data_IF_837783286929
#
_entry.id   IF_837783286929
#
_cell.length_a   1.000
_cell.length_b   1.000
_cell.length_c   1.000
_cell.angle_alpha   90.00
_cell.angle_beta   90.00
_cell.angle_gamma   90.00
#
_symmetry.space_group_name_H-M   'P 1'
#
loop_
_entity.id
_entity.type
_entity.pdbx_description
1 polymer ?
#
# COMPACT_ATOMS: atom_id res chain seq x y z
N UNK A 1 -0.77 15.73 9.51
CA UNK A 1 0.08 14.96 10.70
C UNK A 1 1.24 13.94 10.31
N UNK A 2 1.41 14.25 8.70
CA UNK A 2 2.71 13.05 8.65
C UNK A 2 3.04 12.12 8.99
N UNK A 3 1.66 11.25 9.50
CA UNK A 3 2.25 9.78 10.41
C UNK A 3 3.19 8.65 10.22
N UNK A 4 2.71 8.42 8.12
CA UNK A 4 3.61 7.37 7.54
C UNK A 4 5.33 7.76 7.59
N UNK A 5 5.76 8.96 7.67
CA UNK A 5 7.29 9.23 7.52
C UNK A 5 8.11 9.49 8.60
N UNK A 6 7.22 9.78 10.22
CA UNK A 6 8.13 9.91 11.33
C UNK A 6 7.57 8.79 11.65
N UNK A 7 7.10 7.69 11.34
CA UNK A 7 6.61 6.24 11.69
C UNK A 7 8.15 5.80 11.27
N UNK A 8 8.66 5.77 9.79
CA UNK A 8 9.48 5.18 9.71
C UNK A 8 10.99 5.73 9.52
N UNK A 9 10.98 7.09 9.82
CA UNK A 9 12.15 7.50 10.62
C UNK A 9 12.18 7.06 11.40
N UNK A 10 11.55 7.31 13.06
CA UNK A 10 12.09 6.58 14.13
C UNK A 10 12.24 5.00 14.37
N UNK A 11 11.81 4.20 12.97
CA UNK A 11 12.10 2.92 12.65
C UNK A 11 13.01 2.41 12.07
N UNK A 12 13.49 3.62 11.14
CA UNK A 12 15.08 3.44 11.31
C UNK A 12 15.90 4.07 12.00
N UNK A 13 15.92 4.89 12.59
CA UNK A 13 16.64 5.29 13.86
C UNK A 13 17.13 4.18 14.85
N UNK A 14 16.26 3.16 14.75
CA UNK A 14 16.01 2.71 16.12
C UNK A 14 16.28 0.60 15.27
N UNK A 15 17.00 1.25 14.10
CA UNK A 15 17.44 -0.28 13.43
C UNK A 15 16.12 -1.31 13.36
N UNK A 16 14.93 -0.90 13.46
CA UNK A 16 14.12 -2.23 13.72
C UNK A 16 13.80 -2.30 12.20
N UNK A 17 13.38 -3.94 11.57
CA UNK A 17 12.77 -4.53 10.62
C UNK A 17 11.37 -3.45 10.61
N UNK A 18 10.88 -3.16 9.18
CA UNK A 18 9.53 -2.76 8.89
C UNK A 18 8.50 -3.57 7.97
N UNK A 19 7.86 -4.03 8.44
CA UNK A 19 6.60 -4.90 7.64
C UNK A 19 5.43 -4.25 6.95
N UNK A 20 5.78 -4.27 5.98
CA UNK A 20 4.56 -3.44 5.01
C UNK A 20 3.15 -4.28 4.80
N UNK A 21 2.29 -4.68 5.89
CA UNK A 21 1.13 -5.97 5.86
C UNK A 21 0.29 -5.00 4.70
N UNK A 22 0.04 -4.41 3.79
CA UNK A 22 -1.07 -3.88 3.11
C UNK A 22 -0.40 -2.91 1.91
N UNK A 23 0.39 -3.76 1.44
CA UNK A 23 1.24 -3.02 -0.12
C UNK A 23 1.07 -2.62 -1.19
N UNK A 24 -0.73 -3.00 -0.82
CA UNK A 24 -1.66 -2.55 -2.60
C UNK A 24 -2.86 -2.15 -2.08
N UNK A 25 -3.29 -1.82 -0.69
CA UNK A 25 -4.58 -1.12 0.10
C UNK A 25 -4.82 0.18 -0.65
N UNK A 26 -5.85 0.08 -1.39
CA UNK A 26 -6.66 1.24 -1.98
C UNK A 26 -7.93 2.25 -1.01
N UNK A 27 -8.70 1.49 -0.10
CA UNK A 27 -9.67 2.15 0.68
C UNK A 27 -10.47 1.03 1.10
N UNK A 28 -11.59 1.99 2.00
CA UNK A 28 -12.16 0.62 2.33
C UNK A 28 -13.37 0.58 1.56
N UNK A 29 -13.74 -0.41 1.96
CA UNK A 29 -15.51 -1.11 1.07
C UNK A 29 -16.33 -0.13 1.69
N UNK A 30 -17.23 0.69 0.77
CA UNK A 30 -18.15 0.89 1.05
C UNK A 30 -19.45 0.18 2.09
N UNK A 31 -20.09 0.90 3.11
CA UNK A 31 -20.69 -0.18 3.86
C UNK A 31 -22.29 -0.09 2.53
N UNK A 32 -22.48 -1.62 2.73
CA UNK A 32 -23.99 -2.20 2.06
C UNK A 32 -22.84 -2.94 0.50
N UNK A 33 -21.76 -2.83 0.36
CA UNK A 33 -20.94 -3.01 -0.88
C UNK A 33 -20.74 -4.13 -0.98
N UNK A 34 -20.52 -5.15 -1.87
CA UNK A 34 -20.38 -6.16 -1.51
C UNK A 34 -18.66 -6.64 -1.93
N UNK A 35 -17.61 -7.61 -1.51
CA UNK A 35 -16.75 -7.51 -1.57
C UNK A 35 -16.37 -8.37 -2.71
N UNK A 36 -15.95 -7.61 -3.39
CA UNK A 36 -15.31 -8.32 -4.79
C UNK A 36 -14.33 -9.16 -4.78
N UNK A 37 -13.44 -8.89 -3.47
CA UNK A 37 -12.12 -10.29 -3.44
C UNK A 37 -12.99 -10.81 -1.86
N UNK A 38 -13.16 -11.88 -1.84
CA UNK A 38 -13.46 -12.71 -0.80
C UNK A 38 -12.88 -12.68 0.81
N UNK A 39 -11.87 -12.23 0.07
CA UNK A 39 -10.37 -13.22 1.34
C UNK A 39 -9.92 -11.25 1.02
N UNK A 40 -10.38 -10.40 0.85
CA UNK A 40 -9.82 -8.77 1.42
C UNK A 40 -11.09 -8.65 1.75
N UNK A 41 -10.47 -7.49 3.07
CA UNK A 41 -11.47 -7.13 3.53
C UNK A 41 -11.65 -5.31 3.58
N UNK A 42 -10.93 -4.95 2.81
CA UNK A 42 -10.23 -3.67 2.10
C UNK A 42 -10.49 -3.76 0.81
N UNK A 43 -11.07 -2.66 -0.22
CA UNK A 43 -10.60 -2.49 -1.79
C UNK A 43 -9.22 -2.37 -1.41
N UNK A 44 -8.86 -3.31 -2.48
CA UNK A 44 -7.19 -3.29 -2.60
C UNK A 44 -7.20 -2.56 -4.33
N UNK A 45 -5.99 -1.51 -4.65
CA UNK A 45 -5.71 -1.13 -5.45
C UNK A 45 -5.58 -2.75 -6.65
N UNK A 46 -6.19 -2.35 -7.74
CA UNK A 46 -6.10 -3.64 -8.63
C UNK A 46 -5.10 -3.06 -10.03
N UNK A 47 -4.97 -3.90 -10.95
CA UNK A 47 -3.90 -3.69 -12.64
C UNK A 47 -2.96 -2.43 -12.17
N UNK A 48 -2.50 -1.62 -12.98
CA UNK A 48 -1.57 -1.10 -13.15
C UNK A 48 -1.65 -0.12 -12.07
N UNK A 49 -2.33 0.07 -11.16
CA UNK A 49 -2.78 0.93 -9.89
C UNK A 49 -2.08 -0.11 -8.56
N UNK A 50 -2.42 -1.41 -8.92
CA UNK A 50 -1.82 -2.04 -7.88
C UNK A 50 -0.21 -2.30 -8.03
N UNK A 51 0.25 -2.57 -8.77
CA UNK A 51 1.47 -2.73 -9.63
C UNK A 51 2.41 -1.24 -9.19
N UNK A 52 1.73 -0.01 -9.38
CA UNK A 52 2.27 1.25 -8.83
C UNK A 52 2.36 0.86 -7.52
N UNK A 53 1.32 0.59 -6.71
CA UNK A 53 1.44 1.03 -5.34
C UNK A 53 2.39 -0.04 -4.30
N UNK A 54 2.26 -0.84 -4.83
CA UNK A 54 3.78 -2.17 -4.37
C UNK A 54 4.93 -1.64 -5.14
N UNK A 55 5.40 -0.80 -5.87
CA UNK A 55 6.39 0.06 -6.38
C UNK A 55 7.06 1.00 -5.69
N UNK A 56 6.35 1.49 -4.98
CA UNK A 56 5.79 2.73 -4.54
C UNK A 56 6.24 2.20 -2.64
N UNK A 57 5.62 0.74 -2.13
CA UNK A 57 5.55 0.40 -0.94
C UNK A 57 6.75 -0.14 -0.85
N UNK A 58 6.99 -0.88 -1.97
CA UNK A 58 8.80 -1.50 -2.01
C UNK A 58 10.00 0.24 -2.27
N UNK A 59 10.16 0.71 -2.69
CA UNK A 59 10.63 1.88 -2.50
C UNK A 59 11.02 2.55 -1.01
N UNK A 60 10.18 1.93 -0.34
CA UNK A 60 10.49 2.76 1.43
C UNK A 60 11.20 2.14 1.65
N UNK A 61 11.98 2.38 2.70
CA UNK A 61 12.86 1.36 3.30
C UNK A 61 12.16 0.70 4.35
N UNK A 62 11.73 -0.60 3.70
CA UNK A 62 11.19 -1.62 4.66
C UNK A 62 12.05 -2.77 4.43
N UNK A 63 11.48 -3.61 5.40
CA UNK A 63 12.29 -5.39 5.45
C UNK A 63 11.63 -6.36 4.24
N UNK A 64 9.63 -6.23 4.18
CA UNK A 64 9.15 -7.13 3.55
C UNK A 64 8.01 -6.28 3.56
N UNK A 65 7.57 -6.40 1.84
CA UNK A 65 6.04 -5.83 2.30
C UNK A 65 5.19 -7.06 1.98
N UNK A 66 3.46 -7.26 2.21
CA UNK A 66 2.69 -8.23 2.30
C UNK A 66 1.65 -8.04 1.06
N UNK A 67 1.30 -8.58 0.07
CA UNK A 67 0.07 -8.36 -0.64
C UNK A 67 -1.30 -8.07 -0.40
N UNK A 68 -2.55 -7.85 -0.56
CA UNK A 68 -3.17 -8.43 -0.02
C UNK A 68 -4.09 -10.47 -0.15
N UNK A 69 -4.75 -10.27 0.57
CA UNK A 69 -4.67 -11.66 1.11
C UNK A 69 -5.48 -12.77 -0.38
N UNK A 70 -5.67 -12.26 -1.51
CA UNK A 70 -6.04 -12.75 -2.32
C UNK A 70 -5.18 -13.04 -3.72
N UNK A 71 -5.62 -14.39 -4.25
CA UNK A 71 -4.19 -14.90 -4.95
C UNK A 71 -3.89 -14.12 -6.29
N UNK A 72 -4.43 -13.81 -6.87
CA UNK A 72 -4.44 -12.97 -7.86
C UNK A 72 -3.54 -11.57 -7.48
N UNK A 73 -3.55 -11.22 -6.60
CA UNK A 73 -2.29 -9.98 -5.62
C UNK A 73 -1.02 -10.37 -5.70
N UNK A 74 -0.80 -12.11 -5.47
CA UNK A 74 0.47 -12.39 -4.86
C UNK A 74 1.13 -12.69 -6.05
N UNK A 75 0.48 -12.80 -7.34
CA UNK A 75 1.09 -13.44 -8.63
C UNK A 75 1.92 -11.71 -9.71
N UNK A 76 0.83 -10.23 -8.97
CA UNK A 76 0.99 -9.14 -9.46
C UNK A 76 2.31 -9.12 -8.28
N UNK A 77 2.16 -9.20 -7.32
CA UNK A 77 3.46 -8.66 -6.62
C UNK A 77 4.83 -9.82 -6.91
N UNK A 78 4.47 -11.19 -7.49
CA UNK A 78 5.55 -11.69 -8.20
C UNK A 78 6.37 -10.84 -8.81
N UNK A 79 5.74 -10.48 -10.06
CA UNK A 79 6.04 -9.96 -11.54
C UNK A 79 6.48 -8.95 -11.25
N UNK A 80 6.11 -7.73 -10.12
CA UNK A 80 6.72 -6.66 -9.58
C UNK A 80 7.83 -7.23 -9.10
N UNK A 81 8.31 -7.89 -8.28
CA UNK A 81 9.67 -8.24 -7.58
C UNK A 81 10.14 -8.56 -8.68
N UNK A 82 10.42 -9.50 -9.94
CA UNK A 82 11.23 -9.75 -10.91
C UNK A 82 11.29 -8.68 -11.53
N UNK A 83 10.65 -7.66 -11.42
CA UNK A 83 10.96 -6.64 -12.47
C UNK A 83 10.79 -5.31 -11.97
N UNK A 84 11.59 -5.33 -10.19
CA UNK A 84 11.53 -3.96 -9.79
C UNK A 84 12.31 -2.50 -10.51
N UNK A 85 11.52 -1.97 -10.36
CA UNK A 85 11.93 -0.12 -10.84
C UNK A 85 11.66 0.30 -9.32
N UNK A 86 12.42 1.06 -8.93
CA UNK A 86 12.09 2.35 -8.21
C UNK A 86 10.69 3.17 -8.53
N UNK A 87 9.72 3.67 -7.91
CA UNK A 87 9.18 4.59 -8.09
C UNK A 87 9.88 5.98 -8.33
N UNK A 88 8.82 6.34 -9.44
CA UNK A 88 9.45 7.99 -10.04
C UNK A 88 9.07 9.01 -8.85
N UNK A 89 8.88 10.85 -9.27
CA UNK A 89 8.43 11.62 -8.27
C UNK A 89 6.78 11.55 -9.09
N UNK A 90 7.11 11.05 -10.70
CA UNK A 90 5.78 11.56 -11.41
C UNK A 90 4.63 10.77 -10.71
N UNK A 91 5.65 9.18 -10.85
CA UNK A 91 4.25 7.74 -10.63
C UNK A 91 4.11 8.27 -8.86
N UNK A 92 5.03 9.10 -8.09
CA UNK A 92 4.21 8.93 -6.72
C UNK A 92 3.02 10.41 -6.73
N UNK A 93 3.17 11.77 -7.42
CA UNK A 93 1.99 12.74 -7.69
C UNK A 93 0.61 12.07 -8.47
N UNK A 94 1.12 11.09 -9.46
CA UNK A 94 -0.01 10.31 -9.71
C UNK A 94 -0.47 9.66 -8.77
N UNK A 95 0.11 8.87 -7.88
CA UNK A 95 -0.38 8.08 -7.05
C UNK A 95 -1.52 9.33 -5.67
N UNK A 96 -0.51 10.13 -5.60
CA UNK A 96 -0.94 11.25 -4.70
C UNK A 96 -2.45 11.88 -5.40
N UNK A 97 -2.61 12.10 -6.86
CA UNK A 97 -4.13 12.30 -7.41
C UNK A 97 -5.20 11.03 -6.92
N UNK A 98 -4.78 10.18 -7.47
CA UNK A 98 -5.35 8.57 -7.38
C UNK A 98 -5.87 8.83 -5.48
N UNK A 99 -5.15 9.50 -4.81
CA UNK A 99 -5.04 9.43 -3.18
C UNK A 99 -6.57 10.09 -2.54
N UNK A 100 -6.63 11.17 -3.68
CA UNK A 100 -7.56 12.46 -3.12
C UNK A 100 -9.04 11.89 -3.03
N UNK A 101 -9.57 12.00 -1.77
CA UNK A 101 -11.19 12.10 -1.85
C UNK A 101 -11.34 10.10 -1.18
N UNK A 102 -9.88 9.83 -1.28
CA UNK A 102 -10.23 8.37 -0.50
C UNK A 102 -10.40 8.73 0.69
N UNK A 103 -10.96 7.25 1.24
CA UNK A 103 -11.70 6.95 3.18
C UNK A 103 -10.29 6.14 3.58
N UNK A 104 -9.53 6.44 4.14
CA UNK A 104 -8.25 6.09 4.90
C UNK A 104 -8.92 4.52 6.03
N UNK A 105 -8.37 3.49 5.41
CA UNK A 105 -8.55 2.22 5.96
C UNK A 105 -7.76 2.64 7.58
N UNK A 106 -7.10 3.22 8.25
CA UNK A 106 -6.77 2.89 9.32
C UNK A 106 -6.67 5.13 9.86
N UNK A 107 -7.30 5.42 10.75
CA UNK A 107 -7.61 7.07 11.33
C UNK A 107 -6.63 7.09 11.90
N UNK A 108 -6.48 8.60 12.69
CA UNK A 108 -5.30 8.67 13.74
C UNK A 108 -6.31 8.81 14.83
N UNK A 109 -6.36 8.06 15.84
CA UNK A 109 -7.17 8.47 16.75
C UNK A 109 -7.32 9.86 17.47
N UNK A 110 -8.09 10.81 17.71
CA UNK A 110 -8.50 11.99 18.17
C UNK A 110 -8.18 11.55 19.87
N UNK A 111 -7.49 11.12 20.27
CA UNK A 111 -6.63 11.65 21.90
C UNK A 111 -6.94 12.72 22.21
#
# INVERSE_FOLDING_TARGET
>A
ADFGPQVIEKATEKNMGKLAIKAMAKTLIPEGQLRKYPKCWYEPAEDDLARLALRFTLSQPITAAIPPGEEKFFRIALDVAENFSEITQEEIEYLKEQAKGLEPIFRLSKV
#
